data_IF_353761877249
#
_entry.id   IF_353761877249
#
_cell.length_a   1.000
_cell.length_b   1.000
_cell.length_c   1.000
_cell.angle_alpha   90.00
_cell.angle_beta   90.00
_cell.angle_gamma   90.00
#
_symmetry.space_group_name_H-M   'P 1'
#
loop_
_entity.id
_entity.type
_entity.pdbx_description
1 polymer ?
#
# COMPACT_ATOMS: atom_id res chain seq x y z
N UNK A 1 -21.98 -0.18 14.69
CA UNK A 1 -22.64 0.10 12.97
C UNK A 1 -21.43 -0.74 11.93
N UNK A 2 -22.42 -1.36 10.87
CA UNK A 2 -21.75 -2.25 10.28
C UNK A 2 -21.65 -1.10 8.55
N UNK A 3 -20.66 -1.36 7.38
CA UNK A 3 -20.64 -0.43 6.40
C UNK A 3 -20.02 -2.44 5.39
N UNK A 4 -20.87 -2.39 4.29
CA UNK A 4 -20.03 -2.87 3.54
C UNK A 4 -19.95 -2.49 1.72
N UNK A 5 -18.89 -2.63 1.40
CA UNK A 5 -18.75 -2.61 -0.48
C UNK A 5 -18.76 -3.70 -0.92
N UNK A 6 -19.08 -3.95 -2.27
CA UNK A 6 -18.37 -4.68 -3.05
C UNK A 6 -18.09 -3.63 -3.95
N UNK A 7 -16.73 -4.27 -4.72
CA UNK A 7 -16.25 -3.27 -5.74
C UNK A 7 -16.10 -4.79 -6.93
N UNK A 8 -16.39 -4.93 -8.58
CA UNK A 8 -16.43 -5.50 -9.53
C UNK A 8 -15.46 -5.29 -10.36
N UNK A 9 -15.39 -3.86 -10.56
CA UNK A 9 -14.29 -3.87 -12.03
C UNK A 9 -13.29 -2.29 -11.03
N UNK A 10 -12.28 -2.08 -11.47
CA UNK A 10 -11.53 -1.17 -11.62
C UNK A 10 -10.22 -1.35 -12.47
N UNK A 11 -10.55 -0.06 -13.05
CA UNK A 11 -9.25 0.28 -13.99
C UNK A 11 -8.66 1.74 -13.88
N UNK A 12 -7.72 1.59 -13.68
CA UNK A 12 -7.02 2.90 -13.21
C UNK A 12 -6.18 2.89 -14.66
N UNK A 13 -6.39 3.87 -15.84
CA UNK A 13 -5.39 4.25 -17.14
C UNK A 13 -4.85 5.55 -16.88
N UNK A 14 -3.61 5.73 -17.47
CA UNK A 14 -2.66 6.54 -17.40
C UNK A 14 -3.01 7.18 -18.82
N UNK A 15 -3.25 8.31 -18.56
CA UNK A 15 -3.75 9.70 -19.84
C UNK A 15 -2.83 10.09 -20.44
N UNK A 16 -1.29 10.18 -19.58
CA UNK A 16 -0.16 11.07 -20.02
C UNK A 16 0.38 9.95 -20.56
N UNK A 17 0.62 10.35 -22.49
CA UNK A 17 0.97 9.89 -23.15
C UNK A 17 2.32 9.85 -23.92
N UNK A 18 3.17 9.14 -23.03
CA UNK A 18 4.67 8.80 -23.00
C UNK A 18 5.16 8.12 -24.35
N UNK A 19 4.62 7.60 -25.06
CA UNK A 19 4.77 6.89 -26.05
C UNK A 19 4.24 5.83 -26.51
N UNK A 20 3.53 5.20 -25.76
CA UNK A 20 2.27 4.05 -26.18
C UNK A 20 1.38 4.20 -26.59
N UNK A 21 0.45 3.82 -27.51
CA UNK A 21 -0.77 3.29 -28.12
C UNK A 21 -1.75 3.75 -27.15
N UNK A 22 -3.01 4.54 -27.39
CA UNK A 22 -4.20 4.58 -26.47
C UNK A 22 -4.44 3.13 -25.97
N UNK A 23 -4.21 1.88 -26.55
CA UNK A 23 -5.22 1.34 -26.55
C UNK A 23 -3.90 -0.22 -26.00
N UNK A 24 -3.41 0.47 -25.50
CA UNK A 24 -1.68 -0.39 -25.14
C UNK A 24 -2.24 -0.93 -23.88
N UNK A 25 -2.08 -1.84 -23.41
CA UNK A 25 -2.26 -2.32 -21.93
C UNK A 25 -1.57 -2.18 -20.79
N UNK A 26 -0.17 -1.27 -21.64
CA UNK A 26 0.77 -0.70 -20.45
C UNK A 26 0.26 0.68 -19.79
N UNK A 27 -0.74 1.73 -20.59
CA UNK A 27 -1.11 2.40 -20.48
C UNK A 27 -2.19 2.08 -18.50
N UNK A 28 -2.91 0.63 -18.79
CA UNK A 28 -3.14 0.23 -17.27
C UNK A 28 -2.27 -0.01 -16.28
N UNK A 29 -2.48 1.32 -15.15
CA UNK A 29 -1.99 1.14 -14.34
C UNK A 29 -2.44 0.27 -13.13
N UNK A 30 -3.68 0.02 -13.32
CA UNK A 30 -4.25 -1.10 -12.55
C UNK A 30 -5.47 -1.63 -13.03
N UNK A 31 -5.49 -2.89 -12.88
CA UNK A 31 -6.95 -3.54 -13.67
C UNK A 31 -6.81 -4.78 -12.71
N UNK A 32 -8.45 -5.19 -12.40
CA UNK A 32 -8.91 -6.54 -11.71
C UNK A 32 -8.87 -7.69 -13.02
N UNK A 33 -8.36 -8.33 -12.79
CA UNK A 33 -8.09 -9.44 -13.93
C UNK A 33 -8.90 -10.83 -13.87
N UNK A 34 -10.36 -10.76 -14.34
CA UNK A 34 -11.25 -11.79 -14.09
C UNK A 34 -12.75 -11.43 -13.44
N UNK A 35 -13.46 -11.88 -13.30
CA UNK A 35 -14.54 -11.67 -12.15
C UNK A 35 -14.45 -11.51 -10.63
N UNK A 36 -12.93 -11.19 -10.58
CA UNK A 36 -12.64 -11.25 -8.79
C UNK A 36 -12.79 -9.78 -7.79
N UNK A 37 -13.91 -10.58 -7.06
CA UNK A 37 -14.50 -8.80 -6.55
C UNK A 37 -14.07 -8.97 -5.35
N UNK A 38 -13.27 -7.26 -5.72
CA UNK A 38 -13.00 -6.99 -3.90
C UNK A 38 -14.63 -6.80 -2.72
N UNK A 39 -14.40 -7.55 -1.58
CA UNK A 39 -15.18 -7.67 -0.43
C UNK A 39 -14.72 -6.69 0.79
N UNK A 40 -15.27 -5.48 0.76
CA UNK A 40 -14.64 -4.71 1.91
C UNK A 40 -16.08 -4.64 3.31
N UNK A 41 -15.50 -4.51 4.47
CA UNK A 41 -16.54 -4.71 5.20
C UNK A 41 -15.66 -4.16 6.47
N UNK A 42 -16.24 -3.01 7.30
CA UNK A 42 -15.69 -1.95 7.91
C UNK A 42 -17.66 -2.70 9.09
N UNK A 43 -16.63 -2.93 10.59
CA UNK A 43 -17.52 -2.92 11.75
C UNK A 43 -17.44 -2.35 12.73
N UNK A 44 -18.21 -1.69 13.55
CA UNK A 44 -17.66 -0.92 14.55
C UNK A 44 -18.31 -1.98 15.77
N UNK A 45 -17.96 -2.15 17.35
CA UNK A 45 -18.66 -2.81 18.46
C UNK A 45 -18.62 -1.70 19.88
N UNK A 46 -19.74 -1.84 20.12
CA UNK A 46 -19.75 -0.92 21.73
C UNK A 46 -19.32 -1.81 22.75
N UNK A 47 -18.37 -1.49 23.79
CA UNK A 47 -17.47 -2.24 24.92
C UNK A 47 -18.48 -2.90 25.96
N UNK A 48 -20.00 -1.77 26.30
CA UNK A 48 -20.51 -1.84 26.91
C UNK A 48 -21.55 -3.12 26.76
N UNK A 49 -21.72 -3.53 25.27
CA UNK A 49 -22.50 -4.85 24.94
C UNK A 49 -22.04 -5.79 25.39
N UNK A 50 -22.70 -7.07 26.00
CA UNK A 50 -22.78 -8.01 26.07
C UNK A 50 -21.80 -9.20 24.87
N UNK A 51 -22.08 -8.51 23.52
CA UNK A 51 -21.55 -9.10 22.84
C UNK A 51 -20.06 -8.47 22.33
N UNK A 52 -19.99 -7.97 23.28
CA UNK A 52 -18.29 -7.58 22.65
C UNK A 52 -17.08 -8.28 22.44
N UNK A 53 -16.28 -8.33 21.30
CA UNK A 53 -15.51 -9.24 20.47
C UNK A 53 -13.93 -9.12 21.39
N UNK A 54 -13.58 -8.06 22.04
CA UNK A 54 -12.52 -7.08 22.49
C UNK A 54 -11.81 -6.32 22.28
N UNK A 55 -12.85 -5.76 20.67
CA UNK A 55 -12.08 -4.80 19.95
C UNK A 55 -13.28 -4.06 19.53
N UNK A 56 -12.99 -2.49 19.18
CA UNK A 56 -14.00 -1.46 18.85
C UNK A 56 -14.30 -1.15 17.48
N UNK A 57 -13.15 -1.67 16.59
CA UNK A 57 -13.61 -2.05 14.82
C UNK A 57 -12.79 -3.38 14.57
N UNK A 58 -13.41 -3.00 13.62
CA UNK A 58 -13.44 -4.26 12.52
C UNK A 58 -13.29 -3.95 11.12
N UNK A 59 -12.26 -4.24 10.62
CA UNK A 59 -11.67 -4.65 9.04
C UNK A 59 -11.75 -5.50 8.21
N UNK A 60 -12.70 -5.94 6.96
CA UNK A 60 -12.14 -7.01 6.43
C UNK A 60 -12.10 -7.25 4.96
N UNK A 61 -10.97 -7.49 4.46
CA UNK A 61 -10.76 -6.97 3.10
C UNK A 61 -10.75 -8.65 2.25
N UNK A 62 -11.43 -9.22 1.24
CA UNK A 62 -10.30 -9.93 0.30
C UNK A 62 -10.61 -9.17 -1.29
N UNK A 63 -9.54 -9.54 -1.84
CA UNK A 63 -9.86 -8.96 -3.12
C UNK A 63 -9.22 -9.87 -3.90
N UNK A 64 -9.53 -10.42 -4.90
CA UNK A 64 -8.98 -11.40 -5.74
C UNK A 64 -7.91 -10.71 -7.04
N UNK A 65 -7.59 -11.26 -8.35
CA UNK A 65 -6.51 -10.80 -8.87
C UNK A 65 -6.67 -9.01 -9.35
N UNK A 66 -5.06 -8.36 -9.13
CA UNK A 66 -5.19 -6.97 -9.37
C UNK A 66 -3.58 -6.98 -10.05
N UNK A 67 -3.65 -6.76 -11.19
CA UNK A 67 -2.85 -6.21 -12.00
C UNK A 67 -2.33 -4.85 -12.00
N UNK A 68 -1.17 -4.92 -12.09
CA UNK A 68 -0.56 -3.47 -11.92
C UNK A 68 0.41 -3.28 -12.65
N UNK A 69 0.47 -2.69 -13.66
CA UNK A 69 1.67 -2.33 -14.30
C UNK A 69 2.12 -0.93 -13.72
N UNK A 70 3.67 -1.45 -13.45
CA UNK A 70 4.43 -0.25 -12.48
C UNK A 70 5.38 0.24 -13.45
N UNK A 71 4.80 1.70 -14.05
CA UNK A 71 5.62 3.09 -14.56
C UNK A 71 5.61 3.81 -13.59
N UNK A 72 6.90 4.47 -13.48
CA UNK A 72 7.42 5.23 -12.19
C UNK A 72 6.84 6.64 -12.38
N UNK A 73 6.83 7.31 -13.55
CA UNK A 73 6.44 8.64 -13.62
C UNK A 73 4.47 8.95 -13.15
N UNK A 74 3.93 8.27 -13.67
CA UNK A 74 2.44 8.39 -13.31
C UNK A 74 2.13 7.80 -11.64
N UNK A 75 2.45 7.24 -11.11
CA UNK A 75 2.72 6.94 -9.57
C UNK A 75 3.18 7.85 -8.91
N UNK A 76 4.01 8.80 -9.32
CA UNK A 76 5.10 9.32 -8.98
C UNK A 76 3.80 10.57 -8.74
N UNK A 77 3.81 11.25 -9.96
CA UNK A 77 2.67 12.26 -10.31
C UNK A 77 0.96 11.51 -9.14
N UNK A 78 0.88 10.18 -8.86
CA UNK A 78 -0.32 9.93 -7.92
C UNK A 78 -0.05 10.57 -6.64
N UNK A 79 1.07 10.00 -6.13
CA UNK A 79 1.70 9.82 -5.08
C UNK A 79 1.89 11.76 -4.49
N UNK A 80 2.13 12.82 -5.30
CA UNK A 80 2.27 13.99 -4.91
C UNK A 80 1.11 14.69 -4.76
N UNK A 81 0.08 14.14 -5.96
CA UNK A 81 -0.93 14.92 -5.73
C UNK A 81 -2.01 14.70 -4.72
N UNK A 82 -1.44 13.13 -3.72
CA UNK A 82 -2.59 12.60 -2.79
C UNK A 82 -1.18 13.27 -1.73
N UNK A 83 -0.18 13.31 -1.64
CA UNK A 83 0.72 14.36 -0.57
C UNK A 83 0.09 15.79 -0.42
N UNK A 84 0.05 16.40 -1.88
CA UNK A 84 -0.60 17.91 -1.89
C UNK A 84 -1.77 18.07 -1.21
N UNK A 85 -2.89 17.13 -1.41
CA UNK A 85 -4.20 16.83 -1.26
C UNK A 85 -4.77 16.50 0.07
N UNK A 86 -3.41 15.72 0.45
CA UNK A 86 -3.43 15.87 2.30
C UNK A 86 -2.88 16.60 3.00
N UNK A 87 -2.44 17.54 2.57
CA UNK A 87 -1.58 18.72 3.25
C UNK A 87 -2.98 19.82 3.06
N UNK A 88 -4.21 20.00 1.90
CA UNK A 88 -4.60 20.78 1.78
C UNK A 88 -6.14 20.31 3.02
N UNK A 89 -6.46 19.35 2.42
CA UNK A 89 -7.29 18.43 3.85
C UNK A 89 -6.98 19.01 5.31
N UNK A 90 -5.70 18.56 5.43
CA UNK A 90 -5.08 18.67 6.90
C UNK A 90 -5.39 20.35 7.44
N UNK A 91 -5.18 21.44 6.32
CA UNK A 91 -5.52 22.45 6.52
C UNK A 91 -6.83 23.25 6.48
N UNK A 92 -7.73 22.75 5.60
CA UNK A 92 -9.29 22.69 5.89
C UNK A 92 -9.71 21.97 7.08
N UNK A 93 -9.12 20.96 7.39
CA UNK A 93 -10.17 20.33 8.69
C UNK A 93 -9.07 21.14 10.04
N UNK A 94 -8.20 21.64 10.14
CA UNK A 94 -7.56 22.50 10.63
C UNK A 94 -8.53 23.54 11.12
N UNK A 95 -8.68 24.42 9.97
CA UNK A 95 -9.76 25.43 9.69
C UNK A 95 -11.11 25.23 10.48
N UNK A 96 -11.09 24.22 10.43
CA UNK A 96 -12.75 23.54 10.41
C UNK A 96 -13.08 23.06 11.48
N UNK A 97 -11.90 22.83 12.67
CA UNK A 97 -11.73 22.43 13.87
C UNK A 97 -11.24 23.65 14.50
N UNK A 98 -10.83 24.37 14.09
CA UNK A 98 -10.29 25.90 14.90
C UNK A 98 -11.87 26.61 15.04
N UNK A 99 -12.77 26.69 13.88
CA UNK A 99 -13.74 27.30 14.02
C UNK A 99 -14.95 26.19 14.68
N UNK A 100 -14.91 25.41 15.14
CA UNK A 100 -15.53 24.10 16.04
C UNK A 100 -15.03 23.54 17.18
N UNK A 101 -14.72 24.19 17.87
CA UNK A 101 -13.98 24.08 19.27
C UNK A 101 -15.16 23.52 20.42
N UNK A 102 -15.31 22.29 20.16
CA UNK A 102 -16.03 21.79 21.34
C UNK A 102 -16.09 19.85 21.14
N UNK A 103 -15.50 19.20 20.52
CA UNK A 103 -15.14 17.98 20.20
C UNK A 103 -14.22 16.97 20.39
N UNK A 104 -12.88 17.72 21.08
CA UNK A 104 -11.68 17.13 21.37
C UNK A 104 -11.31 15.90 22.48
N UNK A 105 -12.78 15.70 23.08
CA UNK A 105 -12.53 14.81 24.38
C UNK A 105 -12.54 13.10 24.05
N UNK A 106 -12.74 12.86 22.58
CA UNK A 106 -13.00 11.47 22.04
C UNK A 106 -11.97 11.01 21.40
N UNK A 107 -10.77 11.44 22.11
CA UNK A 107 -8.98 10.68 20.99
C UNK A 107 -8.65 10.31 22.03
N UNK A 108 -8.40 9.46 23.57
CA UNK A 108 -8.19 9.02 24.20
C UNK A 108 -7.97 7.80 24.37
N UNK A 109 -9.15 7.10 23.88
CA UNK A 109 -9.45 5.51 24.14
C UNK A 109 -8.41 5.39 22.95
N UNK A 110 -7.64 4.34 22.85
CA UNK A 110 -6.49 3.43 22.52
C UNK A 110 -7.64 2.47 21.46
N UNK A 111 -8.15 3.27 20.81
CA UNK A 111 -9.27 2.32 19.56
C UNK A 111 -8.30 1.12 19.36
N UNK A 112 -9.17 -0.58 19.65
CA UNK A 112 -8.64 -1.39 19.40
C UNK A 112 -9.23 -2.18 17.69
N UNK A 113 -8.06 -1.95 16.90
CA UNK A 113 -8.56 -2.06 15.43
C UNK A 113 -8.17 -3.84 14.96
N UNK A 114 -9.38 -4.67 14.97
CA UNK A 114 -8.87 -5.37 14.26
C UNK A 114 -8.89 -5.63 12.53
N UNK A 115 -7.75 -6.19 12.07
CA UNK A 115 -8.04 -6.04 10.68
C UNK A 115 -7.75 -7.77 10.31
N UNK A 116 -8.32 -8.01 8.76
CA UNK A 116 -8.12 -9.24 8.02
C UNK A 116 -8.37 -8.92 6.85
N UNK A 117 -6.71 -8.94 5.90
CA UNK A 117 -6.80 -8.84 5.04
C UNK A 117 -6.29 -9.84 3.51
N UNK A 118 -6.65 -10.04 2.91
CA UNK A 118 -6.03 -10.70 2.23
C UNK A 118 -6.74 -11.00 0.77
N UNK A 119 -5.46 -10.69 -0.47
CA UNK A 119 -5.52 -10.12 -1.92
C UNK A 119 -5.02 -11.69 -2.30
N UNK A 120 -5.52 -12.06 -3.35
CA UNK A 120 -5.10 -13.22 -4.17
C UNK A 120 -4.81 -12.83 -5.41
N UNK A 121 -3.64 -13.39 -5.84
CA UNK A 121 -2.82 -13.66 -7.09
C UNK A 121 -2.76 -11.83 -7.09
N UNK A 122 -1.74 -10.84 -6.59
CA UNK A 122 -2.00 -9.80 -7.19
C UNK A 122 -0.44 -9.97 -8.12
N UNK A 123 -0.95 -8.88 -9.18
CA UNK A 123 0.32 -9.64 -10.43
C UNK A 123 0.87 -8.20 -10.73
N UNK A 124 2.50 -8.06 -10.28
CA UNK A 124 3.41 -6.50 -10.81
C UNK A 124 3.86 -6.27 -11.76
N UNK A 125 4.01 -6.02 -13.26
CA UNK A 125 4.82 -5.69 -14.34
C UNK A 125 5.51 -4.58 -14.49
N UNK A 126 6.45 -4.91 -14.66
CA UNK A 126 7.48 -4.02 -14.50
C UNK A 126 8.43 -3.70 -16.02
N UNK A 127 7.84 -2.96 -16.73
CA UNK A 127 8.21 -2.62 -18.22
C UNK A 127 9.15 -1.78 -18.19
N UNK A 128 10.29 -2.28 -19.24
CA UNK A 128 11.46 -1.18 -19.07
C UNK A 128 10.94 -0.37 -19.85
N UNK A 129 11.29 0.57 -19.64
CA UNK A 129 11.85 2.17 -20.50
C UNK A 129 12.08 1.47 -22.16
N UNK A 130 11.65 1.91 -23.32
CA UNK A 130 11.98 1.93 -24.61
C UNK A 130 13.61 2.55 -25.05
N UNK A 131 14.35 1.90 -25.61
CA UNK A 131 14.76 2.51 -26.37
C UNK A 131 14.43 1.93 -27.77
N UNK A 132 14.56 3.10 -28.53
CA UNK A 132 14.38 3.79 -29.91
C UNK A 132 14.68 2.42 -30.41
N UNK A 133 13.96 1.58 -31.06
CA UNK A 133 14.40 0.85 -32.33
C UNK A 133 13.14 -0.48 -31.87
N UNK A 134 12.73 -0.87 -30.80
CA UNK A 134 12.36 -1.93 -30.70
C UNK A 134 10.61 -1.74 -30.75
N UNK A 135 10.07 -2.65 -31.24
CA UNK A 135 8.00 -2.53 -30.97
C UNK A 135 7.59 -3.56 -29.82
N UNK A 136 8.73 -4.12 -29.01
CA UNK A 136 8.48 -4.54 -27.56
C UNK A 136 9.65 -4.57 -26.55
N UNK A 137 8.98 -4.70 -25.17
CA UNK A 137 9.78 -4.16 -24.38
C UNK A 137 9.81 -5.12 -23.36
N UNK A 138 11.16 -5.04 -22.83
CA UNK A 138 11.56 -6.35 -21.85
C UNK A 138 10.55 -6.07 -20.63
N UNK A 139 10.42 -6.94 -19.99
CA UNK A 139 9.35 -6.76 -19.00
C UNK A 139 10.02 -7.72 -17.99
N UNK A 140 9.64 -7.71 -16.50
CA UNK A 140 9.94 -8.41 -15.55
C UNK A 140 8.31 -8.58 -14.67
N UNK A 141 7.66 -9.32 -14.29
CA UNK A 141 6.46 -9.61 -14.33
C UNK A 141 7.00 -10.73 -12.56
N UNK A 142 6.07 -9.63 -11.59
CA UNK A 142 6.34 -10.34 -10.19
C UNK A 142 4.76 -11.15 -9.86
N UNK A 143 4.66 -12.21 -9.92
CA UNK A 143 3.59 -12.72 -9.72
C UNK A 143 3.35 -12.96 -7.83
N UNK A 144 2.42 -12.40 -6.75
CA UNK A 144 2.69 -12.07 -5.64
C UNK A 144 2.05 -13.17 -4.93
N UNK A 145 1.63 -14.20 -5.38
CA UNK A 145 0.82 -15.37 -5.46
C UNK A 145 -0.31 -15.29 -3.96
N UNK A 146 -0.62 -14.36 -2.76
CA UNK A 146 -1.22 -14.64 -2.27
C UNK A 146 -0.56 -13.38 -0.69
N UNK A 147 -1.29 -12.56 -0.88
CA UNK A 147 -0.88 -11.26 0.30
C UNK A 147 -1.78 -11.41 1.37
N UNK A 148 -1.44 -11.72 2.30
CA UNK A 148 -2.32 -11.52 3.88
C UNK A 148 -1.63 -10.48 4.68
N UNK A 149 -2.51 -10.08 5.47
CA UNK A 149 -2.63 -8.89 6.55
C UNK A 149 -3.46 -9.21 7.78
N UNK A 150 -3.29 -9.74 9.01
CA UNK A 150 -4.17 -9.69 9.93
C UNK A 150 -3.84 -9.86 11.59
N UNK A 151 -4.19 -9.18 12.54
CA UNK A 151 -4.00 -9.50 13.95
C UNK A 151 -5.01 -9.56 14.71
N UNK A 152 -4.53 -10.47 15.64
CA UNK A 152 -5.65 -10.28 16.49
C UNK A 152 -4.79 -10.32 18.22
N UNK A 153 -5.77 -9.97 19.51
CA UNK A 153 -5.54 -9.66 20.66
C UNK A 153 -5.63 -10.53 21.62
N UNK A 154 -4.06 -10.79 22.28
CA UNK A 154 -3.88 -12.29 22.78
C UNK A 154 -3.53 -11.93 24.37
N UNK A 155 -3.69 -12.45 25.42
CA UNK A 155 -3.71 -12.13 26.59
C UNK A 155 -1.76 -12.72 26.81
N UNK A 156 -1.02 -11.86 27.35
CA UNK A 156 0.65 -12.05 27.17
C UNK A 156 0.81 -13.28 28.50
N UNK A 157 -0.21 -13.37 29.64
CA UNK A 157 0.14 -14.65 31.16
C UNK A 157 -1.44 -15.04 30.95
N UNK A 158 -1.38 -16.11 31.77
CA UNK A 158 -2.43 -16.68 32.31
C UNK A 158 -3.38 -15.82 33.68
N UNK A 159 -3.38 -14.51 33.69
CA UNK A 159 -3.43 -14.20 35.32
C UNK A 159 -4.58 -13.12 34.71
N UNK A 160 -5.75 -12.55 35.89
CA UNK A 160 -7.02 -12.53 35.07
C UNK A 160 -6.47 -11.08 35.03
N UNK A 161 -5.43 -10.51 35.41
CA UNK A 161 -5.42 -9.08 34.68
C UNK A 161 -4.02 -8.75 33.51
N UNK A 162 -3.94 -10.13 32.89
CA UNK A 162 -3.21 -10.18 31.70
C UNK A 162 -3.26 -8.64 30.74
N UNK A 163 -1.94 -8.07 30.51
CA UNK A 163 -1.81 -7.18 30.05
C UNK A 163 -2.31 -8.10 27.91
N UNK A 164 -2.84 -7.46 27.42
CA UNK A 164 -3.06 -7.94 26.31
C UNK A 164 -2.22 -7.02 24.95
N UNK A 165 -1.33 -8.23 24.28
CA UNK A 165 -0.86 -7.64 23.12
C UNK A 165 -1.50 -8.06 21.81
N UNK A 166 -1.28 -6.83 20.89
CA UNK A 166 -1.51 -7.07 19.43
C UNK A 166 -0.25 -7.90 18.47
N UNK A 167 -1.32 -9.41 18.44
CA UNK A 167 0.10 -10.21 17.57
C UNK A 167 -0.49 -9.85 15.67
N UNK A 168 -0.12 -9.40 14.73
CA UNK A 168 0.06 -8.91 13.78
C UNK A 168 0.45 -10.02 13.00
N UNK A 169 0.01 -11.16 11.49
CA UNK A 169 0.84 -11.79 10.87
C UNK A 169 0.67 -11.42 9.63
N UNK A 170 1.46 -10.81 8.87
CA UNK A 170 1.68 -10.52 7.59
C UNK A 170 2.96 -11.18 6.89
N UNK A 171 2.35 -11.28 5.38
CA UNK A 171 3.43 -11.83 4.55
C UNK A 171 2.35 -12.25 3.05
N UNK A 172 3.54 -12.68 2.44
CA UNK A 172 3.21 -12.95 0.79
C UNK A 172 3.47 -14.64 0.04
N UNK A 173 2.56 -15.41 0.00
CA UNK A 173 3.06 -16.90 -0.10
C UNK A 173 3.19 -16.66 -1.69
N UNK A 174 3.80 -18.18 -1.88
CA UNK A 174 3.67 -18.48 -3.87
C UNK A 174 4.53 -17.37 -4.42
N UNK A 175 5.28 -16.52 -4.29
CA UNK A 175 6.03 -15.60 -5.05
C UNK A 175 6.68 -16.65 -6.25
N UNK A 176 6.24 -15.71 -7.21
CA UNK A 176 6.69 -16.18 -8.20
C UNK A 176 7.10 -15.19 -9.37
N UNK A 177 8.48 -15.21 -10.13
CA UNK A 177 9.23 -13.67 -10.54
C UNK A 177 9.83 -14.60 -12.18
N UNK A 178 9.14 -13.51 -13.13
CA UNK A 178 9.53 -14.43 -14.21
C UNK A 178 9.99 -12.89 -15.22
N UNK A 179 10.85 -13.16 -15.69
CA UNK A 179 11.43 -12.14 -17.34
C UNK A 179 11.04 -12.47 -18.65
N UNK A 180 10.76 -11.38 -19.41
CA UNK A 180 10.46 -12.07 -21.20
C UNK A 180 11.43 -10.33 -21.35
N UNK A 181 12.36 -11.05 -22.19
CA UNK A 181 13.09 -10.42 -22.82
C UNK A 181 12.80 -10.23 -24.41
N UNK A 182 13.52 -9.15 -25.15
CA UNK A 182 13.52 -8.88 -26.43
C UNK A 182 14.79 -8.77 -26.94
N UNK A 183 15.12 -9.51 -28.20
CA UNK A 183 16.57 -9.74 -28.54
C UNK A 183 16.05 -9.31 -30.10
N UNK A 184 17.68 -8.82 -30.67
CA UNK A 184 17.32 -8.49 -32.48
C UNK A 184 16.86 -10.09 -32.78
N UNK A 185 16.27 -9.88 -34.18
CA UNK A 185 15.67 -11.19 -34.69
C UNK A 185 14.22 -11.80 -34.19
N UNK A 186 13.31 -11.06 -33.75
CA UNK A 186 12.46 -11.68 -33.42
C UNK A 186 12.42 -12.56 -32.08
N UNK A 187 13.30 -12.61 -31.54
CA UNK A 187 13.61 -13.97 -30.59
C UNK A 187 13.68 -13.03 -29.22
N UNK A 188 12.18 -13.74 -27.77
CA UNK A 188 11.83 -13.65 -27.17
C UNK A 188 12.38 -14.53 -26.16
N UNK A 189 13.34 -14.13 -24.69
CA UNK A 189 13.41 -15.17 -23.72
C UNK A 189 12.52 -15.01 -22.83
N UNK A 190 11.76 -16.19 -21.92
CA UNK A 190 11.30 -16.25 -20.96
C UNK A 190 12.15 -16.90 -20.28
N UNK A 191 12.02 -16.29 -19.29
CA UNK A 191 12.81 -17.07 -17.75
C UNK A 191 12.45 -17.09 -16.11
N UNK A 192 11.71 -18.15 -16.03
CA UNK A 192 12.06 -17.80 -14.33
C UNK A 192 12.85 -17.57 -13.67
N UNK A 193 13.13 -16.69 -12.94
CA UNK A 193 13.82 -16.54 -11.86
C UNK A 193 14.09 -16.88 -10.98
N UNK A 194 12.67 -16.71 -10.25
CA UNK A 194 12.57 -17.06 -8.78
C UNK A 194 11.20 -18.14 -8.90
N UNK A 195 10.68 -19.34 -8.19
CA UNK A 195 9.69 -20.10 -7.88
C UNK A 195 9.37 -20.25 -6.61
N UNK A 196 8.08 -20.31 -6.39
CA UNK A 196 7.56 -20.67 -4.76
C UNK A 196 8.15 -20.15 -3.86
N UNK A 197 7.96 -18.95 -3.26
CA UNK A 197 8.97 -18.02 -2.36
C UNK A 197 7.69 -17.55 -1.36
N UNK A 198 8.14 -17.86 -0.26
CA UNK A 198 6.91 -17.12 0.95
C UNK A 198 8.02 -16.32 1.33
N UNK A 199 7.56 -15.41 1.92
CA UNK A 199 7.90 -14.07 2.73
C UNK A 199 6.79 -14.12 3.94
N UNK A 200 7.02 -14.41 5.20
CA UNK A 200 5.98 -14.16 6.71
C UNK A 200 7.05 -12.94 7.26
N UNK A 201 5.95 -12.27 8.13
CA UNK A 201 6.48 -11.58 9.05
C UNK A 201 5.33 -11.71 10.23
N UNK A 202 5.94 -11.69 11.80
CA UNK A 202 5.14 -11.92 13.26
C UNK A 202 5.16 -10.89 13.40
N UNK A 203 4.10 -9.97 13.79
CA UNK A 203 4.78 -8.81 14.68
C UNK A 203 3.94 -8.84 15.85
N UNK A 204 4.70 -8.42 17.12
CA UNK A 204 4.10 -8.52 18.80
C UNK A 204 4.34 -7.28 19.22
N UNK A 205 3.13 -6.62 19.17
CA UNK A 205 3.17 -4.80 20.21
C UNK A 205 2.27 -5.56 21.08
N UNK A 206 3.13 -4.86 22.46
CA UNK A 206 2.63 -4.83 23.54
C UNK A 206 2.58 -3.46 24.47
N UNK A 207 1.90 -2.88 25.05
CA UNK A 207 1.49 -1.52 25.93
C UNK A 207 2.95 -1.84 26.78
N UNK A 208 3.91 -0.44 26.51
CA UNK A 208 5.16 -0.37 27.49
C UNK A 208 4.67 -0.48 29.08
N UNK A 209 5.57 -1.36 29.94
CA UNK A 209 5.42 -1.66 31.15
C UNK A 209 6.80 -1.14 31.97
N UNK A 210 6.74 -0.44 32.86
CA UNK A 210 8.08 -0.37 33.03
C UNK A 210 8.76 -1.19 34.47
N UNK A 211 9.85 -1.51 33.88
CA UNK A 211 10.74 -3.21 34.58
C UNK A 211 9.64 -4.26 34.04
N UNK A 212 9.69 -4.31 32.52
CA UNK A 212 9.33 -5.28 32.41
C UNK A 212 10.81 -6.10 31.34
N UNK A 213 11.23 -7.07 31.22
CA UNK A 213 12.36 -7.72 30.19
C UNK A 213 12.07 -7.52 29.35
N UNK A 214 10.71 -7.54 28.64
CA UNK A 214 10.25 -8.01 27.47
C UNK A 214 10.71 -6.70 26.42
N UNK A 215 10.59 -6.71 25.14
CA UNK A 215 10.09 -5.59 24.03
C UNK A 215 8.51 -4.97 24.31
N UNK A 216 8.69 -3.55 23.55
CA UNK A 216 7.11 -3.61 23.29
C UNK A 216 7.20 -3.97 22.03
N UNK A 217 8.22 -4.25 20.97
CA UNK A 217 7.79 -4.15 19.75
C UNK A 217 8.85 -5.57 19.22
N UNK A 218 8.33 -6.53 19.17
CA UNK A 218 9.13 -7.96 17.97
C UNK A 218 8.59 -8.15 16.89
N UNK A 219 10.07 -8.13 15.97
CA UNK A 219 9.69 -8.49 14.75
C UNK A 219 10.16 -9.80 14.57
N UNK A 220 9.06 -10.99 14.46
CA UNK A 220 9.93 -12.42 13.51
C UNK A 220 9.62 -12.33 12.10
N UNK A 221 11.13 -12.09 11.44
CA UNK A 221 11.13 -12.80 9.95
C UNK A 221 11.34 -13.92 9.35
N UNK A 222 10.26 -14.93 8.58
CA UNK A 222 10.84 -15.59 7.89
C UNK A 222 10.58 -16.08 6.63
N UNK A 223 11.40 -16.50 5.73
CA UNK A 223 11.25 -16.65 4.29
C UNK A 223 11.81 -18.27 3.93
N UNK A 224 11.07 -18.30 3.27
CA UNK A 224 11.57 -19.95 2.37
C UNK A 224 13.08 -19.70 1.83
N UNK A 225 13.70 -21.24 1.56
CA UNK A 225 14.98 -21.32 0.59
C UNK A 225 14.33 -21.44 -0.69
N UNK A 226 14.88 -20.66 -1.64
CA UNK A 226 14.87 -20.02 -2.64
C UNK A 226 16.05 -20.21 -3.77
N UNK A 227 15.83 -20.50 -5.11
CA UNK A 227 17.09 -21.12 -6.37
C UNK A 227 16.60 -19.77 -6.88
N UNK A 228 17.74 -18.38 -7.02
CA UNK A 228 17.35 -17.98 -8.37
C UNK A 228 18.24 -18.33 -9.51
N UNK A 229 17.82 -17.89 -10.73
CA UNK A 229 18.44 -18.67 -11.43
C UNK A 229 18.16 -16.95 -12.40
N UNK A 230 19.59 -15.94 -12.79
CA UNK A 230 19.31 -15.12 -13.18
C UNK A 230 20.73 -14.37 -14.13
N UNK A 231 20.31 -14.35 -15.34
CA UNK A 231 21.44 -13.93 -16.10
C UNK A 231 22.06 -12.40 -16.11
N UNK A 232 23.42 -11.79 -16.47
CA UNK A 232 23.87 -10.31 -16.34
C UNK A 232 22.66 -9.85 -16.41
N UNK A 233 22.23 -9.20 -17.51
CA UNK A 233 20.95 -8.53 -18.06
C UNK A 233 19.71 -8.54 -17.07
N UNK A 234 19.23 -9.47 -16.88
CA UNK A 234 18.66 -9.74 -15.52
C UNK A 234 18.66 -8.98 -14.06
N UNK A 235 20.02 -9.10 -13.63
CA UNK A 235 20.37 -8.66 -12.99
C UNK A 235 20.87 -7.08 -12.98
N UNK A 236 20.97 -6.57 -14.06
CA UNK A 236 21.44 -5.39 -14.31
C UNK A 236 19.80 -4.92 -14.16
N UNK A 237 18.63 -5.39 -14.76
CA UNK A 237 17.00 -4.90 -14.69
C UNK A 237 16.85 -4.91 -13.65
N UNK A 238 16.87 -5.54 -12.33
CA UNK A 238 16.42 -5.34 -11.20
C UNK A 238 17.10 -4.50 -10.06
N UNK A 239 18.55 -4.42 -10.61
CA UNK A 239 19.26 -3.18 -9.98
C UNK A 239 18.71 -1.69 -10.44
N UNK A 240 18.37 -1.51 -11.43
CA UNK A 240 17.42 -0.58 -12.53
C UNK A 240 15.80 -0.50 -11.27
N UNK A 241 15.59 -1.37 -11.47
CA UNK A 241 14.01 -1.50 -10.28
C UNK A 241 14.22 -1.21 -8.65
N UNK A 242 15.25 -1.71 -8.52
CA UNK A 242 15.66 -1.50 -7.12
C UNK A 242 15.75 0.23 -6.94
N UNK A 243 16.49 0.81 -7.99
CA UNK A 243 16.56 2.65 -7.60
C UNK A 243 15.09 3.32 -7.94
N UNK A 244 14.26 2.62 -9.49
CA UNK A 244 13.40 3.76 -9.67
C UNK A 244 12.61 3.37 -8.78
N UNK A 245 11.93 1.98 -7.84
CA UNK A 245 10.67 1.92 -7.81
C UNK A 245 10.99 2.50 -6.19
N UNK A 246 11.54 2.95 -5.50
CA UNK A 246 11.48 3.63 -4.43
C UNK A 246 11.48 5.36 -4.68
N UNK A 247 11.94 5.28 -5.67
CA UNK A 247 12.28 6.92 -6.20
C UNK A 247 10.70 7.06 -6.82
N UNK A 248 9.82 6.61 -6.86
CA UNK A 248 8.27 6.74 -7.13
C UNK A 248 7.54 7.16 -6.23
N UNK A 249 7.88 6.71 -5.23
CA UNK A 249 7.62 7.43 -3.58
C UNK A 249 8.31 8.36 -3.03
N UNK A 250 9.51 9.05 -3.61
CA UNK A 250 9.42 9.86 -3.04
C UNK A 250 9.44 11.37 -3.68
N UNK A 251 8.66 12.42 -3.14
CA UNK A 251 8.08 13.62 -3.31
C UNK A 251 8.90 14.06 -2.71
N UNK A 252 9.16 15.54 -3.69
CA UNK A 252 10.16 16.41 -3.39
C UNK A 252 8.74 17.40 -2.40
N UNK A 253 9.73 17.51 -0.70
CA UNK A 253 8.83 18.38 -0.46
C UNK A 253 8.88 19.54 -0.14
N UNK A 254 9.01 19.91 -1.40
CA UNK A 254 9.23 22.10 -2.15
C UNK A 254 8.20 22.25 -1.86
N UNK A 255 8.02 23.26 -0.80
CA UNK A 255 7.91 24.70 -0.38
C UNK A 255 6.73 25.09 -1.34
N UNK A 256 5.85 24.45 -1.79
CA UNK A 256 4.72 25.29 -2.84
C UNK A 256 3.63 25.50 -1.44
N UNK A 257 4.04 26.12 -0.22
CA UNK A 257 2.86 26.08 1.26
C UNK A 257 3.14 27.56 1.79
N UNK A 258 3.90 28.48 1.66
CA UNK A 258 4.37 29.63 1.90
C UNK A 258 3.03 30.58 1.15
N UNK A 259 3.07 30.42 -0.22
CA UNK A 259 2.64 31.87 -0.81
C UNK A 259 0.68 31.86 -1.10
N UNK A 260 0.32 30.98 -0.12
CA UNK A 260 -1.42 31.39 -0.47
C UNK A 260 -2.25 31.89 0.88
N UNK A 261 -1.16 31.90 1.81
CA UNK A 261 -1.71 32.64 3.25
C UNK A 261 -1.54 34.28 3.11
N UNK A 262 -0.61 34.87 2.37
CA UNK A 262 0.06 36.03 2.37
C UNK A 262 -1.14 37.28 1.59
N UNK A 263 -1.46 36.74 0.72
CA UNK A 263 -2.09 37.26 0.07
C UNK A 263 -3.96 37.98 0.58
N UNK A 264 -4.44 36.90 1.39
CA UNK A 264 -5.40 37.46 2.08
C UNK A 264 -5.26 38.30 3.29
N UNK A 265 -4.37 38.61 3.78
CA UNK A 265 -3.99 39.20 5.15
C UNK A 265 -3.87 41.40 4.45
N UNK A 266 -3.62 41.18 3.38
CA UNK A 266 -3.55 42.77 2.86
C UNK A 266 -4.57 43.20 2.12
N UNK A 267 -5.78 42.39 1.32
CA UNK A 267 -6.79 42.92 1.16
C UNK A 267 -7.71 43.76 2.41
N UNK A 268 -7.26 43.44 3.39
CA UNK A 268 -8.35 43.94 4.89
C UNK A 268 -8.51 44.74 5.39
N UNK A 269 -6.95 45.49 4.68
CA UNK A 269 -6.05 46.47 5.57
C UNK A 269 -6.49 48.19 5.08
N UNK A 270 -7.24 48.21 3.75
CA UNK A 270 -7.44 49.07 2.82
C UNK A 270 -8.99 49.51 3.11
N UNK A 271 -9.33 49.83 4.00
CA UNK A 271 -10.90 50.45 4.44
C UNK A 271 -11.19 51.05 5.27
N UNK A 272 -10.32 52.08 6.20
CA UNK A 272 -10.29 53.30 7.12
C UNK A 272 -9.68 53.91 7.25
N UNK A 273 -9.92 55.57 6.57
CA UNK A 273 -9.99 56.74 6.97
C UNK A 273 -9.52 57.75 6.07
#
# INVERSE_FOLDING_TARGET
MRIGAKLGDLSLVDDVNQGASTDSNLRRLIAIEGDDLADFRYETFDSESSSYPGYDSSIYLRAGSIKVNFLEEPYRKIIEFLVKFGKMQAIFNAARQAAASQASQLQQSTSRIKFDVNVKTPIVVFPRVMNAGSGHRDTLTAYLGEIYAGNKFVPLDDSENATIAMKLSAGIRNIRLTSDFYFPDDKSEELELIDKVDLGFIVTYAEHTEGALRPDLEIEGNMSDFNLRITQTQLKFLLELAKSVPAAFMVDSGDDGEDVAEENCQESKGDHA
#
